data_IF_285034033839
#
_entry.id   IF_285034033839
#
_cell.length_a   1.000
_cell.length_b   1.000
_cell.length_c   1.000
_cell.angle_alpha   90.00
_cell.angle_beta   90.00
_cell.angle_gamma   90.00
#
_symmetry.space_group_name_H-M   'P 1'
#
loop_
_entity.id
_entity.type
_entity.pdbx_description
1 polymer ?
#
# COMPACT_ATOMS: atom_id res chain seq x y z
N UNK A 1 19.45 13.21 58.84
CA UNK A 1 19.14 13.71 57.19
C UNK A 1 19.08 12.46 56.57
N UNK A 2 18.34 11.91 56.02
CA UNK A 2 18.12 10.82 55.08
C UNK A 2 18.10 11.29 53.39
N UNK A 3 18.73 11.24 52.93
CA UNK A 3 19.13 11.53 51.21
C UNK A 3 17.98 10.63 50.22
N UNK A 4 16.14 10.82 50.17
CA UNK A 4 16.17 10.21 49.06
C UNK A 4 16.20 10.42 47.89
N UNK A 5 17.03 9.54 47.19
CA UNK A 5 17.49 9.49 45.82
C UNK A 5 16.53 8.59 44.60
N UNK A 6 15.71 9.55 44.31
CA UNK A 6 14.51 9.51 43.90
C UNK A 6 15.32 8.52 42.01
N UNK A 7 15.05 7.22 41.49
CA UNK A 7 15.95 6.42 40.69
C UNK A 7 14.64 6.82 39.08
N UNK A 8 14.83 8.10 38.43
CA UNK A 8 14.44 7.82 37.36
C UNK A 8 14.32 6.84 36.23
N UNK A 9 13.47 6.03 36.40
CA UNK A 9 13.39 5.14 35.32
C UNK A 9 13.07 5.74 33.64
N UNK A 10 13.93 6.12 32.92
CA UNK A 10 13.88 6.35 31.57
C UNK A 10 12.85 5.10 30.80
N UNK A 11 11.56 5.64 30.99
CA UNK A 11 11.19 4.38 29.92
C UNK A 11 11.29 4.49 28.54
N UNK A 12 12.20 3.96 27.53
CA UNK A 12 12.55 4.37 26.21
C UNK A 12 11.25 3.63 25.79
N UNK A 13 10.12 4.20 25.39
CA UNK A 13 9.33 3.52 24.07
C UNK A 13 10.06 3.51 23.47
N UNK A 14 10.11 2.23 23.01
CA UNK A 14 10.91 1.26 21.65
C UNK A 14 9.13 1.32 20.77
N UNK A 15 9.97 2.41 20.00
CA UNK A 15 8.91 2.64 18.53
C UNK A 15 8.65 1.30 17.84
N UNK A 16 7.38 1.27 17.91
CA UNK A 16 6.76 -0.34 17.08
C UNK A 16 7.63 -0.06 15.71
N UNK A 17 8.35 -1.19 15.42
CA UNK A 17 8.95 -1.66 14.36
C UNK A 17 8.51 -2.16 12.83
N UNK A 18 8.25 -1.73 11.67
CA UNK A 18 7.43 -2.45 10.73
C UNK A 18 6.82 -3.72 10.90
N UNK A 19 8.32 -4.87 11.33
CA UNK A 19 8.80 -6.05 11.44
C UNK A 19 7.24 -6.46 12.69
N UNK A 20 7.22 -5.82 13.67
CA UNK A 20 5.91 -5.51 14.81
C UNK A 20 4.65 -5.58 14.23
N UNK A 21 4.76 -4.10 13.44
CA UNK A 21 3.19 -3.87 12.76
C UNK A 21 2.92 -4.74 11.95
N UNK A 22 3.60 -5.79 11.07
CA UNK A 22 2.99 -6.76 10.50
C UNK A 22 2.93 -8.05 10.73
N UNK A 23 3.42 -8.33 12.04
CA UNK A 23 3.26 -9.53 12.94
C UNK A 23 1.77 -9.68 13.55
N UNK A 24 1.66 -7.96 14.06
CA UNK A 24 0.61 -7.71 15.09
C UNK A 24 -0.63 -7.43 14.06
N UNK A 25 -0.59 -7.28 12.59
CA UNK A 25 -1.81 -7.25 11.65
C UNK A 25 -2.92 -8.07 11.98
N UNK A 26 -4.04 -7.37 12.36
CA UNK A 26 -5.11 -8.86 12.68
C UNK A 26 -5.25 -9.69 11.24
N UNK A 27 -5.98 -10.74 12.08
CA UNK A 27 -6.05 -11.95 11.17
C UNK A 27 -7.08 -11.78 10.44
N UNK A 28 -8.50 -10.65 10.75
CA UNK A 28 -9.68 -10.28 9.90
C UNK A 28 -9.30 -10.05 8.38
N UNK A 29 -7.98 -9.19 8.46
CA UNK A 29 -7.50 -8.61 6.94
C UNK A 29 -7.45 -9.60 6.26
N UNK A 30 -6.45 -10.55 6.53
CA UNK A 30 -6.08 -12.13 5.72
C UNK A 30 -5.97 -13.22 6.57
N UNK A 31 -7.48 -13.58 6.60
CA UNK A 31 -7.70 -14.79 7.43
C UNK A 31 -7.34 -16.19 6.71
N UNK A 32 -6.03 -16.05 5.50
CA UNK A 32 -5.34 -17.32 5.55
C UNK A 32 -3.48 -17.21 5.86
N UNK A 33 -3.44 -15.81 6.33
CA UNK A 33 -2.15 -15.54 7.06
C UNK A 33 -2.54 -15.13 8.64
N UNK A 34 -2.54 -16.88 9.39
CA UNK A 34 -2.19 -16.67 10.99
C UNK A 34 -0.90 -15.86 11.21
N UNK A 35 -0.87 -15.44 12.52
CA UNK A 35 0.15 -14.79 13.16
C UNK A 35 1.32 -15.61 13.48
N UNK A 36 1.81 -17.07 13.63
CA UNK A 36 2.82 -17.88 13.19
C UNK A 36 3.45 -17.49 11.35
N UNK A 37 2.16 -18.03 10.60
CA UNK A 37 2.92 -17.61 9.45
C UNK A 37 3.61 -16.24 8.72
N UNK A 38 2.85 -15.13 9.30
CA UNK A 38 3.72 -13.75 9.60
C UNK A 38 4.62 -13.87 10.23
N UNK A 39 5.25 -14.29 10.99
CA UNK A 39 6.18 -14.51 12.40
C UNK A 39 7.45 -15.17 11.33
N UNK A 40 7.04 -16.59 10.57
CA UNK A 40 7.99 -16.86 10.13
C UNK A 40 8.16 -16.34 8.46
N UNK A 41 7.52 -15.53 7.93
CA UNK A 41 7.73 -14.52 6.83
C UNK A 41 8.58 -13.08 7.26
N UNK A 42 8.23 -12.74 8.59
CA UNK A 42 9.06 -11.91 9.10
C UNK A 42 10.85 -12.36 9.45
N UNK A 43 10.77 -13.63 9.78
CA UNK A 43 12.08 -14.00 10.20
C UNK A 43 13.13 -14.52 8.99
N UNK A 44 12.45 -14.71 7.82
CA UNK A 44 12.79 -15.33 6.74
C UNK A 44 12.75 -13.62 5.98
N UNK A 45 13.12 -13.04 6.39
CA UNK A 45 13.46 -11.60 5.34
C UNK A 45 14.92 -11.59 5.03
N UNK A 46 15.42 -12.03 4.05
CA UNK A 46 16.33 -11.29 2.80
C UNK A 46 17.30 -13.03 2.27
N UNK A 47 16.17 -13.92 3.53
CA UNK A 47 16.86 -15.51 2.75
C UNK A 47 15.86 -16.46 1.75
N UNK A 48 15.11 -15.35 1.18
CA UNK A 48 14.08 -15.03 0.38
C UNK A 48 12.58 -16.51 0.95
N UNK A 49 12.67 -16.57 2.29
CA UNK A 49 12.06 -17.65 2.79
C UNK A 49 10.39 -17.61 2.53
N UNK A 50 9.89 -18.34 1.88
CA UNK A 50 8.03 -18.64 1.58
C UNK A 50 8.02 -19.52 2.61
N UNK A 51 6.43 -19.16 3.35
CA UNK A 51 5.49 -20.09 4.07
C UNK A 51 4.31 -20.33 3.43
N UNK A 52 3.91 -21.51 3.83
CA UNK A 52 2.52 -21.86 3.23
C UNK A 52 1.50 -20.95 4.02
N UNK A 53 0.59 -20.59 3.03
CA UNK A 53 -0.78 -20.14 3.80
C UNK A 53 -2.05 -21.06 3.53
N UNK A 54 -3.22 -20.83 4.31
CA UNK A 54 -4.09 -21.38 3.93
C UNK A 54 -5.10 -21.87 2.91
N UNK A 55 -4.73 -20.97 1.70
CA UNK A 55 -5.28 -21.12 0.73
C UNK A 55 -4.38 -21.91 -0.21
N UNK A 56 -3.44 -23.12 0.29
CA UNK A 56 -2.40 -23.89 -0.80
C UNK A 56 -1.43 -23.35 -1.43
N UNK A 57 -1.42 -21.82 -1.41
CA UNK A 57 -0.28 -21.14 -1.93
C UNK A 57 0.81 -21.19 -0.69
N UNK A 58 1.75 -19.72 -1.45
CA UNK A 58 2.97 -19.60 -0.63
C UNK A 58 2.67 -17.98 -0.71
N UNK A 59 3.63 -17.47 0.72
CA UNK A 59 3.79 -16.32 1.05
C UNK A 59 4.99 -15.71 1.35
N UNK A 60 5.48 -14.53 1.57
CA UNK A 60 6.99 -13.79 1.62
C UNK A 60 7.36 -12.85 1.73
N UNK A 61 7.85 -11.88 2.96
CA UNK A 61 7.74 -10.71 2.23
C UNK A 61 8.93 -10.38 1.16
N UNK A 62 9.25 -9.31 0.49
CA UNK A 62 9.59 -9.56 -0.80
C UNK A 62 10.79 -8.10 -0.26
N UNK A 63 10.10 -7.06 0.78
CA UNK A 63 11.19 -6.28 1.09
C UNK A 63 10.66 -5.40 2.56
N UNK A 64 11.31 -5.13 3.36
CA UNK A 64 11.45 -4.85 4.84
C UNK A 64 11.96 -3.94 5.21
N UNK A 65 12.05 -2.78 4.98
CA UNK A 65 12.68 -1.66 5.90
C UNK A 65 12.28 -0.90 7.17
N UNK A 66 12.66 0.07 7.38
CA UNK A 66 12.27 0.77 8.87
C UNK A 66 10.73 1.13 8.74
N UNK A 67 10.26 1.50 7.71
CA UNK A 67 9.03 2.45 7.27
C UNK A 67 8.10 1.55 6.53
N UNK A 68 8.76 0.80 5.61
CA UNK A 68 8.17 0.24 4.50
C UNK A 68 8.68 -1.45 4.28
N UNK A 69 7.15 -2.24 3.81
CA UNK A 69 6.96 -3.42 4.01
C UNK A 69 6.05 -3.80 2.81
N UNK A 70 6.79 -4.95 1.71
CA UNK A 70 5.99 -5.80 0.93
C UNK A 70 6.04 -6.72 0.95
N UNK A 71 4.60 -7.62 0.98
CA UNK A 71 4.40 -8.59 0.98
C UNK A 71 4.13 -9.52 -0.21
N UNK A 72 4.06 -10.41 -0.84
CA UNK A 72 3.55 -11.31 -1.48
C UNK A 72 2.60 -12.09 -0.54
N UNK A 73 1.29 -12.05 -0.67
CA UNK A 73 0.47 -12.88 0.00
C UNK A 73 0.10 -14.13 -0.76
N UNK A 74 -0.28 -14.03 -1.77
CA UNK A 74 -0.79 -15.15 -3.08
C UNK A 74 -0.41 -14.84 -4.68
N UNK A 75 -0.47 -15.73 -4.94
CA UNK A 75 -0.06 -15.47 -6.46
C UNK A 75 -1.32 -14.88 -7.18
N UNK A 76 -2.25 -14.18 -6.44
CA UNK A 76 -2.98 -13.66 -6.63
C UNK A 76 -3.33 -11.97 -6.07
N UNK A 77 -2.31 -12.05 -4.95
CA UNK A 77 -2.64 -10.55 -4.42
C UNK A 77 -1.13 -10.71 -3.29
N UNK A 78 -0.72 -9.01 -3.15
CA UNK A 78 0.54 -8.39 -2.52
C UNK A 78 0.19 -7.24 -1.89
N UNK A 79 0.68 -7.07 -0.22
CA UNK A 79 0.07 -6.07 0.08
C UNK A 79 1.68 -5.36 -0.15
N UNK A 80 1.36 -3.80 -0.01
CA UNK A 80 2.81 -2.81 0.34
C UNK A 80 2.39 -1.90 2.12
N UNK A 81 2.76 -1.53 2.95
CA UNK A 81 2.54 -1.29 3.80
C UNK A 81 3.70 -0.36 4.45
N UNK A 82 3.67 1.29 4.29
CA UNK A 82 4.18 2.41 4.92
C UNK A 82 4.03 3.09 5.65
N UNK A 83 4.79 3.16 6.54
CA UNK A 83 4.63 4.08 8.16
C UNK A 83 4.70 5.98 7.59
N UNK A 84 4.31 6.64 7.99
CA UNK A 84 4.39 7.76 8.10
C UNK A 84 4.09 9.02 8.91
N UNK A 85 4.40 9.59 8.72
CA UNK A 85 4.31 10.65 9.90
C UNK A 85 3.11 11.35 10.22
N UNK A 86 2.08 11.80 10.81
CA UNK A 86 1.18 12.26 10.82
C UNK A 86 1.27 13.84 11.04
N UNK A 87 0.55 14.58 10.86
CA UNK A 87 1.22 15.85 11.09
C UNK A 87 0.80 16.49 12.54
N UNK A 88 -0.02 15.57 12.98
CA UNK A 88 -0.49 15.80 14.48
C UNK A 88 0.66 15.12 15.73
N UNK A 89 1.80 14.69 14.89
CA UNK A 89 2.82 14.11 16.07
C UNK A 89 3.10 12.97 16.03
N UNK A 90 1.43 11.95 15.53
CA UNK A 90 1.47 10.13 15.57
C UNK A 90 2.10 9.85 14.16
N UNK A 91 2.28 8.52 14.45
CA UNK A 91 2.71 7.51 13.08
C UNK A 91 1.52 6.84 12.51
N UNK A 92 1.02 7.23 11.55
CA UNK A 92 0.26 6.15 10.76
C UNK A 92 0.53 5.14 9.68
N UNK A 93 -0.24 4.25 9.61
CA UNK A 93 0.07 3.69 8.23
C UNK A 93 -0.70 3.08 7.12
N UNK A 94 -0.24 3.50 5.68
CA UNK A 94 -0.59 3.76 4.90
C UNK A 94 -0.57 1.93 4.18
N UNK A 95 -1.51 1.37 3.80
CA UNK A 95 -1.54 0.30 3.19
C UNK A 95 -2.59 0.09 2.18
N UNK A 96 -1.55 -0.37 1.06
CA UNK A 96 -1.97 -0.86 -0.35
C UNK A 96 -2.04 -2.22 -0.32
N UNK A 97 -3.67 -2.76 -0.73
CA UNK A 97 -3.40 -3.89 -0.78
C UNK A 97 -3.75 -4.16 -2.71
N UNK A 98 -3.06 -4.78 -2.84
CA UNK A 98 -3.69 -4.75 -4.81
C UNK A 98 -3.93 -6.44 -4.96
N UNK A 99 -4.87 -6.79 -5.42
CA UNK A 99 -5.40 -8.08 -6.74
C UNK A 99 -4.87 -8.20 -7.95
N UNK A 100 -4.72 -9.33 -7.76
CA UNK A 100 -4.24 -9.29 -9.34
C UNK A 100 -4.89 -10.04 -10.20
N UNK A 101 -6.07 -9.50 -10.70
CA UNK A 101 -6.91 -10.15 -10.78
C UNK A 101 -6.34 -10.48 -12.86
N UNK A 102 -7.30 -10.65 -13.56
CA UNK A 102 -7.00 -10.36 -14.96
C UNK A 102 -6.06 -8.81 -15.43
N UNK A 103 -6.44 -8.18 -14.55
CA UNK A 103 -5.12 -6.98 -13.85
C UNK A 103 -5.19 -6.45 -12.83
N UNK A 104 -4.24 -5.66 -12.37
CA UNK A 104 -3.95 -5.63 -11.01
C UNK A 104 -4.98 -4.03 -10.72
N UNK A 105 -5.49 -5.00 -9.32
CA UNK A 105 -7.04 -3.56 -8.56
C UNK A 105 -5.94 -3.35 -7.30
N UNK A 106 -5.93 -1.92 -7.30
CA UNK A 106 -5.88 -1.52 -5.66
C UNK A 106 -6.53 -0.63 -4.44
N UNK A 107 -6.42 -1.36 -3.36
CA UNK A 107 -7.41 -0.68 -2.31
C UNK A 107 -6.32 0.10 -1.48
N UNK A 108 -6.68 1.44 -1.21
CA UNK A 108 -5.78 2.35 -0.12
C UNK A 108 -5.99 2.60 0.97
N UNK A 109 -5.73 2.30 2.24
CA UNK A 109 -6.53 2.42 3.57
C UNK A 109 -5.44 2.94 4.65
N UNK A 110 -5.68 3.30 5.33
CA UNK A 110 -4.95 4.51 6.62
C UNK A 110 -5.13 3.65 7.56
N UNK A 111 -4.56 3.27 8.63
CA UNK A 111 -4.56 2.81 10.23
C UNK A 111 -3.80 3.19 10.59
N UNK A 112 -4.30 2.99 12.01
CA UNK A 112 -3.44 3.61 13.31
C UNK A 112 -1.99 2.79 13.41
N UNK A 113 -1.01 3.13 14.45
CA UNK A 113 -0.39 1.84 14.47
C UNK A 113 -0.63 0.33 15.67
N UNK A 114 -2.20 0.39 15.68
CA UNK A 114 -2.99 -0.27 16.89
C UNK A 114 -3.78 -0.73 16.16
N UNK A 115 -3.40 -0.70 14.21
CA UNK A 115 -4.72 -1.08 13.29
C UNK A 115 -5.80 -1.10 13.47
N UNK A 116 -6.38 -0.07 14.00
CA UNK A 116 -7.81 0.89 13.68
C UNK A 116 -7.80 1.11 12.43
N UNK A 117 -9.25 1.03 11.71
CA UNK A 117 -9.33 1.66 10.50
C UNK A 117 -9.31 3.25 11.00
N UNK A 118 -8.31 4.50 10.30
CA UNK A 118 -8.58 6.08 10.23
C UNK A 118 -9.69 6.18 9.18
N UNK A 119 -9.32 5.51 7.88
CA UNK A 119 -9.73 5.83 6.49
C UNK A 119 -9.93 4.97 5.55
N UNK A 120 -10.85 4.57 5.01
CA UNK A 120 -11.15 3.09 4.10
C UNK A 120 -11.14 3.69 2.98
N UNK A 121 -10.60 2.51 1.73
CA UNK A 121 -11.11 2.63 0.62
C UNK A 121 -10.63 4.15 -0.64
N UNK A 122 -9.51 4.81 0.45
CA UNK A 122 -9.10 6.61 0.02
C UNK A 122 -8.85 6.04 -1.79
N UNK A 123 -9.65 7.32 -2.34
CA UNK A 123 -9.42 7.73 -3.63
C UNK A 123 -8.10 8.46 -3.97
N UNK A 124 -7.46 8.13 -4.59
CA UNK A 124 -6.19 8.99 -5.42
C UNK A 124 -6.18 8.93 -6.30
N UNK A 125 -7.02 9.27 -7.34
CA UNK A 125 -7.18 9.06 -8.46
C UNK A 125 -6.04 9.61 -9.77
N UNK A 126 -5.92 8.45 -10.85
CA UNK A 126 -4.63 8.74 -11.87
C UNK A 126 -5.67 10.11 -12.71
N UNK A 127 -4.91 10.80 -13.61
CA UNK A 127 -5.51 11.49 -15.10
C UNK A 127 -5.20 10.96 -16.76
N UNK A 128 -6.32 11.71 -17.29
CA UNK A 128 -5.89 11.13 -18.61
C UNK A 128 -5.44 12.83 -19.16
N UNK A 129 -4.83 12.96 -20.19
CA UNK A 129 -4.28 14.34 -20.37
C UNK A 129 -4.29 14.17 -21.79
N UNK A 130 -5.09 14.96 -22.82
CA UNK A 130 -4.68 14.94 -24.13
C UNK A 130 -3.49 15.35 -24.66
N UNK A 131 -3.06 14.37 -25.80
CA UNK A 131 -1.80 15.38 -26.75
C UNK A 131 -2.05 16.37 -27.42
N UNK A 132 -1.38 17.28 -27.44
CA UNK A 132 -1.51 18.39 -28.06
C UNK A 132 -1.28 17.87 -29.89
N UNK A 133 -1.18 16.76 -30.35
CA UNK A 133 -1.35 15.85 -31.33
C UNK A 133 -2.20 15.20 -31.63
N UNK A 134 -3.24 15.44 -30.57
CA UNK A 134 -4.29 14.08 -31.06
C UNK A 134 -5.45 15.09 -30.87
N UNK A 135 -6.52 14.81 -31.82
CA UNK A 135 -8.00 15.47 -31.95
C UNK A 135 -8.77 15.27 -30.80
N UNK A 136 -9.98 16.05 -30.46
CA UNK A 136 -10.64 16.27 -29.39
C UNK A 136 -11.40 14.54 -29.69
N UNK A 137 -11.97 14.35 -30.20
CA UNK A 137 -12.70 13.01 -30.61
C UNK A 137 -12.29 11.85 -30.52
N UNK A 138 -10.84 11.97 -31.01
CA UNK A 138 -10.14 10.10 -30.56
C UNK A 138 -9.34 10.38 -29.13
N UNK A 139 -9.33 11.69 -28.55
CA UNK A 139 -8.73 11.55 -26.94
C UNK A 139 -10.45 10.76 -26.40
N UNK A 140 -11.67 11.52 -26.81
CA UNK A 140 -12.90 11.38 -25.80
C UNK A 140 -12.97 9.46 -26.26
N UNK A 141 -13.42 9.50 -27.40
CA UNK A 141 -12.55 7.84 -28.13
C UNK A 141 -11.98 6.91 -27.18
N UNK A 142 -10.60 7.11 -26.68
CA UNK A 142 -9.63 6.66 -26.05
C UNK A 142 -10.18 6.40 -24.54
N UNK A 143 -10.58 7.67 -23.94
CA UNK A 143 -11.45 8.22 -22.51
C UNK A 143 -12.08 6.66 -22.41
N UNK A 144 -13.19 6.30 -23.11
CA UNK A 144 -14.28 5.61 -23.10
C UNK A 144 -13.77 4.06 -22.73
N UNK A 145 -12.68 3.69 -23.79
CA UNK A 145 -11.82 2.57 -23.53
C UNK A 145 -11.29 2.28 -22.14
N UNK A 146 -11.02 3.19 -21.29
CA UNK A 146 -10.59 2.93 -19.74
C UNK A 146 -11.64 2.48 -19.01
N UNK A 147 -13.14 2.74 -19.44
CA UNK A 147 -14.31 2.45 -18.40
C UNK A 147 -13.87 0.99 -18.49
N UNK A 148 -14.54 0.15 -17.20
CA UNK A 148 -14.73 1.51 -16.05
C UNK A 148 -12.94 1.56 -15.56
N UNK A 149 -12.39 2.29 -14.60
CA UNK A 149 -11.53 3.10 -14.10
C UNK A 149 -10.70 2.14 -12.92
N UNK A 150 -9.90 1.32 -13.81
CA UNK A 150 -9.44 0.36 -12.30
C UNK A 150 -8.56 1.25 -12.19
N UNK A 151 -8.14 1.11 -11.09
CA UNK A 151 -7.34 1.74 -9.82
C UNK A 151 -6.29 0.90 -9.47
N UNK A 152 -5.08 1.37 -9.97
CA UNK A 152 -4.02 0.93 -9.58
C UNK A 152 -2.56 1.79 -8.47
N UNK A 153 -2.57 1.38 -7.23
CA UNK A 153 -1.41 2.24 -6.57
C UNK A 153 0.08 1.22 -6.09
N UNK A 154 0.81 2.13 -6.06
CA UNK A 154 2.39 1.48 -5.46
C UNK A 154 2.75 2.79 -4.88
N UNK A 155 3.23 2.01 -3.27
CA UNK A 155 3.61 2.90 -2.31
C UNK A 155 5.55 3.13 -2.89
N UNK A 156 5.94 4.24 -2.25
CA UNK A 156 7.04 4.22 -2.81
C UNK A 156 8.04 3.92 -1.49
N UNK A 157 8.98 3.31 -1.54
CA UNK A 157 9.80 2.30 -0.31
C UNK A 157 11.18 3.31 0.07
N UNK A 158 11.11 4.84 -0.72
CA UNK A 158 11.76 5.24 -0.33
C UNK A 158 11.71 6.81 0.43
N UNK A 159 10.83 7.34 0.07
CA UNK A 159 9.92 8.25 0.07
C UNK A 159 8.37 7.89 0.68
N UNK A 160 7.68 9.06 0.99
CA UNK A 160 6.08 9.22 1.36
C UNK A 160 5.34 9.27 0.05
N UNK A 161 5.69 9.24 -1.16
CA UNK A 161 4.61 8.90 -2.65
C UNK A 161 3.79 7.96 -2.91
N UNK A 162 2.84 7.94 -3.03
CA UNK A 162 1.52 7.25 -3.46
C UNK A 162 1.81 7.33 -5.18
N UNK A 163 2.14 6.62 -6.22
CA UNK A 163 1.77 6.75 -7.45
C UNK A 163 0.73 6.08 -7.94
N UNK A 164 -0.38 6.81 -8.46
CA UNK A 164 -1.42 6.41 -8.50
C UNK A 164 -1.56 6.04 -10.03
N UNK A 165 -1.80 5.26 -10.74
CA UNK A 165 -2.01 4.85 -12.30
C UNK A 165 -3.60 4.40 -12.53
N UNK A 166 -4.31 3.96 -13.91
CA UNK A 166 -4.94 3.03 -13.98
C UNK A 166 -4.69 1.95 -15.01
N UNK A 167 -5.47 0.33 -14.33
CA UNK A 167 -4.84 -0.23 -14.88
C UNK A 167 -6.17 -0.92 -16.24
N UNK A 168 -5.73 -1.38 -17.20
CA UNK A 168 -6.19 -1.32 -18.38
C UNK A 168 -6.97 -2.72 -18.55
N UNK A 169 -8.01 -3.11 -18.18
CA UNK A 169 -8.42 -4.24 -18.29
C UNK A 169 -8.90 -4.45 -19.68
N UNK A 170 -9.03 -5.77 -20.10
CA UNK A 170 -9.55 -6.76 -21.29
C UNK A 170 -9.46 -6.13 -22.78
N UNK A 171 -8.50 -4.94 -22.73
CA UNK A 171 -8.32 -3.97 -23.97
C UNK A 171 -6.95 -5.37 -24.84
N UNK A 172 -6.82 -5.01 -26.10
CA UNK A 172 -6.01 -5.57 -27.06
C UNK A 172 -4.93 -4.93 -26.78
N UNK A 173 -3.85 -5.48 -26.88
CA UNK A 173 -2.53 -4.68 -27.06
C UNK A 173 -2.25 -3.20 -27.63
N UNK A 174 -2.81 -3.78 -28.27
CA UNK A 174 -2.84 -2.27 -30.16
C UNK A 174 -3.86 -1.29 -29.01
N UNK A 175 -4.53 -1.55 -28.56
CA UNK A 175 -5.46 -0.29 -27.69
C UNK A 175 -5.21 -0.12 -26.49
N UNK A 176 -4.43 -0.81 -25.48
CA UNK A 176 -3.36 -0.83 -24.27
C UNK A 176 -2.46 0.37 -25.16
N UNK A 177 -1.71 0.26 -26.01
CA UNK A 177 -0.75 1.33 -26.47
C UNK A 177 -1.30 2.65 -27.01
N UNK A 178 -2.18 2.10 -27.53
CA UNK A 178 -2.80 4.03 -27.54
C UNK A 178 -3.50 4.90 -26.54
N UNK A 179 -4.54 4.05 -25.81
CA UNK A 179 -4.70 4.52 -24.08
C UNK A 179 -3.72 4.68 -23.04
N UNK A 180 -2.33 4.29 -23.76
CA UNK A 180 -0.97 4.74 -22.79
C UNK A 180 -0.56 6.29 -23.26
N UNK A 181 -0.83 6.49 -24.28
CA UNK A 181 -0.33 7.61 -24.72
C UNK A 181 -1.17 9.32 -24.11
N UNK A 182 -2.24 8.72 -23.48
CA UNK A 182 -3.42 9.75 -22.77
C UNK A 182 -3.38 9.54 -21.23
N UNK A 183 -2.62 8.54 -20.62
CA UNK A 183 -2.58 7.96 -19.23
C UNK A 183 -1.54 8.93 -18.81
N UNK A 184 -2.10 9.50 -17.44
CA UNK A 184 -1.10 10.66 -16.90
C UNK A 184 -0.53 9.73 -14.92
N UNK A 185 0.10 9.61 -14.92
CA UNK A 185 0.41 8.72 -13.29
C UNK A 185 0.47 10.06 -12.50
N UNK A 186 -0.36 9.91 -11.41
CA UNK A 186 -0.22 11.19 -10.76
C UNK A 186 0.70 11.02 -9.28
N UNK A 187 1.08 11.33 -8.44
CA UNK A 187 1.86 11.24 -7.34
C UNK A 187 1.35 12.10 -6.50
N UNK A 188 0.80 11.69 -5.34
CA UNK A 188 0.57 11.73 -3.76
C UNK A 188 1.40 11.73 -2.95
N UNK A 189 1.54 12.67 -2.18
CA UNK A 189 1.97 12.95 -0.82
C UNK A 189 0.98 11.99 0.48
N UNK A 190 1.41 11.02 0.92
CA UNK A 190 0.37 10.22 1.83
C UNK A 190 -0.11 11.08 2.86
N UNK A 191 0.83 12.07 3.79
CA UNK A 191 0.36 12.78 4.51
C UNK A 191 -1.10 13.83 3.86
N UNK A 192 -0.52 14.52 3.16
CA UNK A 192 -1.53 15.30 2.39
C UNK A 192 -3.06 14.36 1.99
N UNK A 193 -2.83 13.73 1.05
CA UNK A 193 -3.75 12.48 1.29
C UNK A 193 -4.54 11.88 2.46
N UNK A 194 -4.29 11.80 3.39
CA UNK A 194 -4.87 11.17 4.84
C UNK A 194 -5.70 12.65 5.31
N UNK A 195 -5.07 13.76 5.58
CA UNK A 195 -5.71 14.92 5.91
C UNK A 195 -6.67 15.38 5.37
N UNK A 196 -6.52 15.13 3.75
CA UNK A 196 -8.13 15.71 3.33
C UNK A 196 -9.07 13.98 3.39
N UNK A 197 -8.87 13.21 3.90
CA UNK A 197 -10.04 12.04 3.84
C UNK A 197 -10.59 12.29 5.27
N UNK A 198 -10.13 12.62 6.51
CA UNK A 198 -10.07 12.44 7.83
C UNK A 198 -10.75 13.93 8.34
N UNK A 199 -10.68 15.26 7.43
CA UNK A 199 -11.97 16.31 7.53
C UNK A 199 -13.23 16.47 7.66
#
# INVERSE_FOLDING_TARGET
>A
MMALTAFLLTFTAQGQTMCSLWIAMPDSLFPYLDRNAKTIMADGVGEGIATGNRLSGQSRIDTLTADYLKATLSEASYIEMKRIANPQGDSILAVVTTFCGPEQESKLDFYDLSWHLLAGDVCAEASTVRPDTMSEDHYIELQQKIEPKIRFYLLSPVDTLLHSSFSLPMLSEADKREVRAILQEKRYDLGDLFLKEVK
#
